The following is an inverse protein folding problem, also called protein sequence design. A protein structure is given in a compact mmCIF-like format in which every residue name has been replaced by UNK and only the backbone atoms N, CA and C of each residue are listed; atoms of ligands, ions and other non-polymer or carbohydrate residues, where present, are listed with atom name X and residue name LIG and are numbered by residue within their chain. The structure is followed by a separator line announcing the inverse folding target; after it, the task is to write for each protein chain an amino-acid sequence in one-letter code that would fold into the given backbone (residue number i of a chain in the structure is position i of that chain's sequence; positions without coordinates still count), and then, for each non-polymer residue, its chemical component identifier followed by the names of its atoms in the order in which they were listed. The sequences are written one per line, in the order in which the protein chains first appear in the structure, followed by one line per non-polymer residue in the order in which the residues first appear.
data_IF_365870848126
#
_entry.id   IF_365870848126
#
_cell.length_a   1.000
_cell.length_b   1.000
_cell.length_c   1.000
_cell.angle_alpha   90.00
_cell.angle_beta   90.00
_cell.angle_gamma   90.00
#
_symmetry.space_group_name_H-M   'P 1'
#
loop_
_entity.id
_entity.type
_entity.pdbx_description
1 polymer ?
#
# COMPACT_ATOMS: atom_id res chain seq x y z
N UNK A 1 -12.31 1.20 -1.85
CA UNK A 1 -10.95 1.92 -2.49
C UNK A 1 -11.10 3.40 -2.58
N UNK A 2 -10.60 3.83 -1.55
CA UNK A 2 -11.14 5.77 -1.76
C UNK A 2 -10.00 6.32 -2.87
N UNK A 3 -10.54 7.48 -3.51
CA UNK A 3 -9.85 8.26 -4.59
C UNK A 3 -9.07 9.96 -4.00
N UNK A 4 -7.87 9.69 -4.08
CA UNK A 4 -6.95 10.77 -3.30
C UNK A 4 -6.73 11.82 -5.02
N UNK A 5 -7.01 12.73 -4.77
CA UNK A 5 -6.50 13.83 -5.93
C UNK A 5 -4.90 13.65 -5.88
N UNK A 6 -4.02 14.25 -6.83
CA UNK A 6 -4.58 14.67 -8.18
C UNK A 6 -4.88 12.87 -8.94
N UNK A 7 -5.78 12.52 -9.77
CA UNK A 7 -6.23 11.28 -10.83
C UNK A 7 -6.35 12.34 -12.12
N UNK A 8 -6.34 11.53 -12.90
CA UNK A 8 -7.65 11.52 -14.50
C UNK A 8 -8.37 10.93 -14.54
N UNK A 9 -9.30 11.21 -15.00
CA UNK A 9 -10.70 10.48 -15.08
C UNK A 9 -10.51 9.61 -16.73
N UNK A 10 -9.86 8.86 -17.19
CA UNK A 10 -10.47 8.13 -18.28
C UNK A 10 -11.62 7.73 -18.85
N UNK A 11 -12.28 6.95 -17.97
CA UNK A 11 -13.43 6.65 -18.27
C UNK A 11 -14.51 6.39 -16.99
N UNK A 12 -15.31 6.78 -17.07
CA UNK A 12 -16.54 6.43 -16.47
C UNK A 12 -18.21 6.68 -16.95
N UNK A 13 -18.52 5.65 -16.92
CA UNK A 13 -19.78 5.34 -17.07
C UNK A 13 -21.04 5.18 -17.08
N UNK A 14 -20.80 5.27 -15.43
CA UNK A 14 -21.92 5.32 -13.96
C UNK A 14 -21.50 6.45 -13.99
N UNK A 15 -21.14 7.79 -13.76
CA UNK A 15 -20.91 8.69 -12.91
C UNK A 15 -20.40 8.40 -11.18
N UNK A 16 -19.66 7.54 -11.45
CA UNK A 16 -19.50 6.98 -9.63
C UNK A 16 -18.16 7.72 -8.97
N UNK A 17 -17.74 8.62 -9.81
CA UNK A 17 -16.11 8.85 -9.82
C UNK A 17 -16.42 9.58 -8.43
N UNK A 18 -17.10 10.65 -8.30
CA UNK A 18 -17.61 11.74 -7.14
C UNK A 18 -17.80 11.21 -5.97
N UNK A 19 -18.78 9.95 -5.87
CA UNK A 19 -18.98 9.48 -4.49
C UNK A 19 -17.28 8.48 -4.09
N UNK A 20 -16.53 8.21 -4.78
CA UNK A 20 -15.47 7.45 -4.42
C UNK A 20 -13.89 8.57 -4.12
N UNK A 21 -14.19 9.72 -4.36
CA UNK A 21 -13.68 11.29 -3.44
C UNK A 21 -13.18 10.82 -2.98
N UNK A 22 -12.55 11.02 -2.04
CA UNK A 22 -11.73 11.57 -0.63
C UNK A 22 -10.51 13.10 -0.34
N UNK A 23 -11.13 13.56 0.47
CA UNK A 23 -9.75 14.29 0.83
C UNK A 23 -8.65 14.12 1.62
N UNK A 24 -8.93 12.98 1.96
CA UNK A 24 -8.16 12.20 2.60
C UNK A 24 -6.65 11.87 1.92
N UNK A 25 -5.22 12.13 2.25
CA UNK A 25 -3.90 11.57 1.19
C UNK A 25 -3.84 10.31 0.84
N UNK A 26 -3.42 10.00 -0.40
CA UNK A 26 -2.74 9.28 -0.75
C UNK A 26 -2.25 8.11 0.38
N UNK A 27 -2.50 6.96 0.44
CA UNK A 27 -1.51 6.15 1.54
C UNK A 27 -0.73 5.92 0.99
N UNK A 28 0.37 6.01 1.98
CA UNK A 28 1.54 5.95 1.84
C UNK A 28 1.85 4.37 2.04
N UNK A 29 3.41 3.89 1.49
CA UNK A 29 4.01 2.37 1.59
C UNK A 29 3.91 2.16 2.91
N UNK A 30 4.77 3.35 3.87
CA UNK A 30 5.45 3.36 5.58
C UNK A 30 3.15 3.33 6.07
N UNK A 31 2.47 3.39 5.49
CA UNK A 31 1.22 3.36 6.66
C UNK A 31 0.63 1.78 6.24
N UNK A 32 1.29 1.09 4.83
CA UNK A 32 0.45 -0.16 4.41
C UNK A 32 0.53 -1.21 5.69
N UNK A 33 -0.71 -1.82 5.85
CA UNK A 33 -1.27 -2.51 6.77
C UNK A 33 -0.28 -3.85 6.56
N UNK A 34 0.02 -4.96 7.36
CA UNK A 34 1.35 -5.92 7.29
C UNK A 34 0.22 -7.32 7.42
N UNK A 35 0.65 -8.42 7.18
CA UNK A 35 0.23 -9.17 7.25
C UNK A 35 -1.12 -10.22 6.74
N UNK A 36 -2.20 -8.79 5.83
CA UNK A 36 -3.06 -8.95 6.02
C UNK A 36 -3.81 -10.04 5.55
N UNK A 37 -2.99 -11.15 4.80
CA UNK A 37 -3.67 -12.77 4.40
C UNK A 37 -2.93 -13.79 5.06
N UNK A 38 -2.77 -13.56 6.18
CA UNK A 38 -1.76 -14.35 7.21
C UNK A 38 -0.47 -15.19 6.35
N UNK A 39 0.23 -16.31 6.72
CA UNK A 39 0.90 -16.91 6.38
C UNK A 39 0.73 -17.17 4.71
N UNK A 40 -0.54 -17.64 4.19
CA UNK A 40 -0.89 -17.19 2.78
C UNK A 40 -0.21 -16.45 2.03
N UNK A 41 -0.04 -14.98 2.53
CA UNK A 41 0.25 -13.64 2.07
C UNK A 41 1.74 -13.49 2.66
N UNK A 42 2.62 -14.13 3.14
CA UNK A 42 4.23 -13.75 3.87
C UNK A 42 5.08 -13.89 2.67
N UNK A 43 4.72 -15.07 1.53
CA UNK A 43 5.92 -14.48 0.30
C UNK A 43 5.72 -13.22 -0.22
N UNK A 44 5.20 -12.44 -0.54
CA UNK A 44 4.58 -11.15 -0.62
C UNK A 44 4.93 -9.94 0.30
N UNK A 45 4.50 -10.21 1.20
CA UNK A 45 5.34 -9.29 2.45
C UNK A 45 6.76 -9.31 2.47
N UNK A 46 7.58 -10.18 1.86
CA UNK A 46 8.76 -10.64 1.95
C UNK A 46 9.25 -9.93 0.56
N UNK A 47 8.77 -10.17 -0.64
CA UNK A 47 8.80 -9.86 -1.90
C UNK A 47 8.86 -8.76 -1.59
N UNK A 48 7.82 -7.37 -0.98
CA UNK A 48 8.02 -6.20 -1.40
C UNK A 48 9.29 -5.52 -0.44
N UNK A 49 9.84 -6.33 0.77
CA UNK A 49 10.95 -5.88 1.38
C UNK A 49 11.64 -5.90 0.26
N UNK A 50 12.12 -6.95 -0.04
CA UNK A 50 13.24 -7.32 -1.38
C UNK A 50 12.53 -5.70 -2.72
N UNK A 51 11.92 -6.38 -2.90
CA UNK A 51 11.74 -4.48 -4.03
C UNK A 51 12.38 -3.05 -3.50
N UNK A 52 12.09 -2.93 -2.13
CA UNK A 52 12.26 -1.74 -1.46
C UNK A 52 14.04 -1.70 -1.12
N UNK A 53 14.50 -2.82 -0.86
CA UNK A 53 15.63 -2.98 -0.53
C UNK A 53 16.85 -2.73 -2.19
N UNK A 54 16.02 -3.06 -2.89
CA UNK A 54 16.81 -3.18 -4.34
C UNK A 54 16.92 -1.98 -4.94
N UNK A 55 16.04 -0.87 -4.45
CA UNK A 55 15.75 0.31 -4.92
C UNK A 55 16.40 1.32 -3.65
N UNK A 56 16.89 0.97 -3.00
CA UNK A 56 17.91 1.74 -1.84
C UNK A 56 17.01 2.24 -1.02
N UNK A 57 15.96 1.75 -0.85
CA UNK A 57 15.20 2.49 -0.04
C UNK A 57 14.75 1.75 1.52
N UNK A 58 15.93 1.41 2.09
CA UNK A 58 16.63 0.72 3.25
C UNK A 58 15.66 0.71 4.41
N UNK A 59 15.75 2.66 5.00
CA UNK A 59 14.36 2.28 6.15
C UNK A 59 13.30 2.29 6.26
N UNK A 60 12.54 2.09 4.73
CA UNK A 60 11.21 1.60 5.03
C UNK A 60 10.86 -0.03 4.91
N UNK A 61 12.50 -0.85 4.29
CA UNK A 61 11.96 -2.38 4.33
C UNK A 61 12.12 -2.90 5.50
N UNK A 62 13.26 -2.25 6.39
CA UNK A 62 13.76 -2.58 7.76
C UNK A 62 12.26 -2.15 9.15
N UNK A 63 11.34 -0.79 8.77
CA UNK A 63 10.07 -0.22 9.06
C UNK A 63 9.30 -1.76 9.28
N UNK A 64 9.04 -1.85 7.60
CA UNK A 64 7.95 -2.73 7.61
C UNK A 64 8.40 -4.10 8.12
N UNK A 65 9.76 -5.01 7.82
CA UNK A 65 10.20 -6.10 8.72
C UNK A 65 10.12 -5.95 9.82
N UNK A 66 9.88 -4.77 10.72
CA UNK A 66 9.77 -4.60 12.52
C UNK A 66 8.25 -5.11 12.03
N UNK A 67 7.44 -4.44 11.55
CA UNK A 67 5.79 -4.14 12.15
C UNK A 67 5.48 -5.74 11.57
N UNK A 68 5.80 -6.30 10.13
CA UNK A 68 5.55 -7.69 10.14
C UNK A 68 6.40 -8.63 11.34
N UNK A 69 7.40 -8.49 12.19
CA UNK A 69 7.51 -9.05 13.20
C UNK A 69 6.78 -9.53 14.01
N UNK A 70 6.29 -8.00 14.49
CA UNK A 70 5.41 -7.48 15.88
C UNK A 70 4.34 -8.75 15.94
N UNK A 71 3.58 -8.90 14.00
CA UNK A 71 2.52 -9.95 13.72
C UNK A 71 2.63 -11.42 14.01
N UNK A 72 3.70 -11.69 13.55
CA UNK A 72 4.26 -13.20 13.40
C UNK A 72 3.98 -13.92 14.81
#
# INVERSE_FOLDING_TARGET
FQLSRPFKVLFDKADIIDELVTDEPAPKHEDFPVYTSGDQGLIWELFDCIKWLSRDNNELAKNYLKKLADKL
#
